data_IF_201932702668
#
_entry.id   IF_201932702668
#
_cell.length_a   1.000
_cell.length_b   1.000
_cell.length_c   1.000
_cell.angle_alpha   90.00
_cell.angle_beta   90.00
_cell.angle_gamma   90.00
#
_symmetry.space_group_name_H-M   'P 1'
#
loop_
_entity.id
_entity.type
_entity.pdbx_description
1 polymer ?
#
# COMPACT_ATOMS: atom_id res chain seq x y z
N UNK A 1 -5.22 10.30 19.00
CA UNK A 1 -4.51 9.63 18.45
C UNK A 1 -4.66 7.85 18.34
N UNK A 2 -4.00 6.97 19.27
CA UNK A 2 -4.30 5.68 19.67
C UNK A 2 -5.66 4.74 19.09
N UNK A 3 -6.87 5.47 20.20
CA UNK A 3 -8.31 5.46 19.78
C UNK A 3 -8.54 5.42 18.32
N UNK A 4 -8.62 6.28 17.04
CA UNK A 4 -8.64 6.99 15.83
C UNK A 4 -8.15 5.17 15.44
N UNK A 5 -6.61 5.09 15.30
CA UNK A 5 -6.25 3.77 14.71
C UNK A 5 -6.80 2.76 15.56
N UNK A 6 -7.25 2.06 16.63
CA UNK A 6 -8.18 1.41 17.27
C UNK A 6 -9.13 0.83 16.24
N UNK A 7 -10.13 2.00 16.32
CA UNK A 7 -11.58 2.14 15.27
C UNK A 7 -10.91 1.70 13.91
N UNK A 8 -9.82 1.99 13.13
CA UNK A 8 -9.75 1.65 11.64
C UNK A 8 -8.85 0.44 12.16
N UNK A 9 -9.39 0.02 12.87
CA UNK A 9 -8.82 -1.97 12.74
C UNK A 9 -7.15 -2.20 12.96
N UNK A 10 -6.44 -1.20 13.01
CA UNK A 10 -4.81 -0.74 13.59
C UNK A 10 -4.23 -1.60 14.46
N UNK A 11 -5.50 -1.52 15.90
CA UNK A 11 -4.81 -1.60 17.30
C UNK A 11 -5.60 -2.20 17.93
N UNK A 12 -5.59 -3.06 19.04
CA UNK A 12 -6.29 -3.75 19.42
C UNK A 12 -5.81 -3.39 20.74
N UNK A 13 -6.89 -3.42 21.87
CA UNK A 13 -6.95 -3.22 23.03
C UNK A 13 -7.25 -4.51 24.37
N UNK A 14 -6.23 -3.92 25.01
CA UNK A 14 -7.02 -5.14 25.84
C UNK A 14 -6.48 -4.66 27.47
N UNK A 15 -7.15 -4.89 28.57
CA UNK A 15 -6.89 -4.27 29.89
C UNK A 15 -6.08 -5.75 30.69
N UNK A 16 -5.55 -4.47 30.84
CA UNK A 16 -4.21 -5.69 32.09
C UNK A 16 -3.81 -4.63 33.13
N UNK A 17 -4.11 -5.31 34.66
CA UNK A 17 -4.02 -4.44 35.76
C UNK A 17 -4.68 -3.06 35.83
N UNK A 18 -5.75 -2.84 34.93
CA UNK A 18 -6.28 -1.48 35.60
C UNK A 18 -5.60 -0.30 34.38
N UNK A 19 -4.87 -1.18 33.24
CA UNK A 19 -4.13 0.03 32.21
C UNK A 19 -4.99 -0.73 31.12
N UNK A 20 -4.57 -0.02 29.92
CA UNK A 20 -5.04 -0.20 28.95
C UNK A 20 -3.79 -0.39 28.00
N UNK A 21 -3.22 -2.24 27.70
CA UNK A 21 -2.27 -2.33 26.71
C UNK A 21 -3.06 -2.37 25.49
N UNK A 22 -2.44 -1.25 24.21
CA UNK A 22 -2.53 -1.36 22.54
C UNK A 22 -1.24 -2.50 21.98
N UNK A 23 -1.81 -3.38 21.05
CA UNK A 23 -0.91 -3.94 20.21
C UNK A 23 -1.44 -3.75 19.00
N UNK A 24 -0.39 -4.16 18.04
CA UNK A 24 -0.71 -3.53 16.57
C UNK A 24 -1.09 -5.01 16.13
N UNK A 25 -2.97 -5.15 15.47
CA UNK A 25 -3.62 -6.02 14.65
C UNK A 25 -3.18 -6.20 13.17
N UNK A 26 -2.02 -5.88 12.65
CA UNK A 26 -1.60 -5.74 11.35
C UNK A 26 -0.27 -5.63 11.49
N UNK A 27 0.82 -6.49 10.35
CA UNK A 27 2.28 -6.47 10.13
C UNK A 27 2.56 -4.86 9.62
N UNK A 28 3.44 -4.08 9.33
CA UNK A 28 3.40 -3.18 8.41
C UNK A 28 3.44 -3.30 6.98
N UNK A 29 3.96 -4.24 6.52
CA UNK A 29 3.54 -4.71 4.82
C UNK A 29 1.63 -4.38 4.73
N UNK A 30 1.77 -4.87 5.72
CA UNK A 30 -0.19 -4.84 5.89
C UNK A 30 -0.69 -3.62 5.33
N UNK A 31 -0.60 -3.01 6.29
CA UNK A 31 -0.57 -1.62 6.60
C UNK A 31 -0.30 -0.69 5.15
N UNK A 32 0.87 -0.94 4.43
CA UNK A 32 1.21 -0.42 3.54
C UNK A 32 0.51 -0.86 2.41
N UNK A 33 -0.07 -1.93 2.17
CA UNK A 33 -0.65 -3.07 1.00
C UNK A 33 -1.91 -2.14 0.90
N UNK A 34 -2.62 -2.50 2.19
CA UNK A 34 -4.04 -1.89 2.34
C UNK A 34 -4.37 -0.57 2.18
N UNK A 35 -2.96 0.64 2.55
CA UNK A 35 -3.11 2.22 2.05
C UNK A 35 -2.48 2.01 0.74
N UNK A 36 -2.14 1.59 -0.10
CA UNK A 36 -1.86 1.41 -1.35
C UNK A 36 -3.13 1.19 -2.00
N UNK A 37 -4.11 -0.31 -2.01
CA UNK A 37 -5.30 -0.35 -2.35
C UNK A 37 -6.40 1.03 -2.26
N UNK A 38 -6.51 1.07 -0.94
CA UNK A 38 -7.41 2.38 -0.69
C UNK A 38 -6.60 3.51 -1.82
N UNK A 39 -5.30 4.04 -2.21
CA UNK A 39 -4.87 4.87 -2.78
C UNK A 39 -5.82 4.77 -4.10
N UNK A 40 -5.51 3.70 -4.75
CA UNK A 40 -5.62 3.18 -5.97
C UNK A 40 -7.48 3.15 -6.52
N UNK A 41 -7.89 2.41 -5.43
CA UNK A 41 -9.70 2.44 -5.26
C UNK A 41 -10.15 3.92 -5.43
N UNK A 42 -10.00 4.82 -4.56
CA UNK A 42 -10.56 6.15 -4.45
C UNK A 42 -9.95 7.08 -4.83
N UNK A 43 -8.41 7.25 -5.42
CA UNK A 43 -8.04 8.73 -5.52
C UNK A 43 -7.55 8.18 -7.02
N UNK A 44 -7.53 7.03 -7.51
CA UNK A 44 -7.18 6.94 -9.15
C UNK A 44 -7.94 6.07 -9.56
N UNK A 45 -9.66 5.74 -9.03
CA UNK A 45 -10.95 5.75 -9.53
C UNK A 45 -10.35 3.97 -10.19
N UNK A 46 -9.44 3.51 -8.81
CA UNK A 46 -9.23 1.76 -9.83
C UNK A 46 -8.36 1.83 -11.45
N UNK A 47 -7.51 2.83 -11.38
CA UNK A 47 -6.59 2.68 -12.73
C UNK A 47 -5.31 3.19 -12.08
N UNK A 48 -3.87 2.55 -12.36
CA UNK A 48 -2.90 3.22 -12.23
C UNK A 48 -2.20 4.47 -13.15
N UNK A 49 -2.78 4.30 -14.49
CA UNK A 49 -2.57 5.08 -15.56
C UNK A 49 -2.08 6.29 -15.50
N UNK A 50 -2.78 7.26 -14.41
CA UNK A 50 -2.97 7.95 -14.10
C UNK A 50 -1.51 8.72 -12.96
N UNK A 51 -1.29 7.62 -12.42
CA UNK A 51 0.32 7.81 -11.04
C UNK A 51 1.21 7.12 -12.40
N UNK A 52 1.33 6.65 -13.42
CA UNK A 52 2.06 6.50 -14.14
C UNK A 52 2.40 7.42 -15.31
N UNK A 53 1.47 8.01 -15.62
CA UNK A 53 1.15 9.34 -16.08
C UNK A 53 1.80 10.82 -15.62
N UNK A 54 1.91 10.82 -14.50
CA UNK A 54 2.53 11.57 -13.10
C UNK A 54 3.59 11.91 -13.28
N UNK A 55 3.96 10.38 -13.58
CA UNK A 55 5.56 10.16 -13.19
C UNK A 55 6.21 10.50 -14.20
N UNK A 56 6.07 10.46 -15.57
CA UNK A 56 6.55 10.57 -17.31
C UNK A 56 6.59 12.13 -17.19
N UNK A 57 5.96 12.80 -16.55
CA UNK A 57 5.46 14.24 -16.33
C UNK A 57 6.66 14.77 -15.70
N UNK A 58 6.88 14.07 -14.64
CA UNK A 58 7.75 15.09 -13.78
C UNK A 58 9.64 14.48 -14.00
N UNK A 59 10.19 14.01 -15.12
CA UNK A 59 11.32 13.79 -15.52
C UNK A 59 12.21 13.33 -14.17
N UNK A 60 12.18 12.78 -13.03
CA UNK A 60 12.46 12.02 -12.07
C UNK A 60 12.82 11.07 -12.08
N UNK A 61 12.30 9.82 -12.56
CA UNK A 61 12.39 8.74 -12.27
C UNK A 61 13.88 8.23 -13.09
N UNK A 62 14.60 7.77 -12.53
CA UNK A 62 15.74 7.32 -12.67
C UNK A 62 15.74 5.75 -13.49
N UNK A 63 17.16 6.04 -14.75
CA UNK A 63 17.40 4.52 -15.01
C UNK A 63 16.81 3.59 -14.68
N UNK A 64 17.40 3.34 -12.99
CA UNK A 64 17.20 2.35 -12.20
C UNK A 64 15.68 1.85 -11.42
N UNK A 65 15.31 2.92 -11.55
CA UNK A 65 13.72 3.27 -11.15
C UNK A 65 12.64 2.46 -12.47
N UNK A 66 13.03 2.80 -13.47
CA UNK A 66 12.74 2.54 -14.73
C UNK A 66 12.79 0.98 -15.04
N UNK A 67 14.01 0.66 -15.07
CA UNK A 67 14.05 -1.12 -14.92
C UNK A 67 13.63 -1.56 -14.43
N UNK A 68 13.56 -1.17 -12.59
CA UNK A 68 12.63 -1.92 -11.67
C UNK A 68 11.10 -2.17 -11.99
N UNK A 69 10.35 -0.89 -12.69
CA UNK A 69 9.20 -0.84 -13.07
C UNK A 69 8.95 -1.83 -14.41
N UNK A 70 9.76 -1.52 -15.18
CA UNK A 70 10.02 -2.69 -16.46
C UNK A 70 9.77 -4.40 -15.74
N UNK A 71 10.57 -4.61 -14.79
CA UNK A 71 10.47 -5.75 -14.17
C UNK A 71 8.96 -6.32 -14.08
N UNK A 72 8.57 -5.76 -12.78
CA UNK A 72 7.39 -5.25 -12.95
C UNK A 72 6.20 -6.01 -13.37
N UNK A 73 6.52 -5.07 -14.25
CA UNK A 73 5.58 -5.33 -15.87
C UNK A 73 6.14 -6.72 -16.50
N UNK A 74 6.67 -6.50 -16.82
CA UNK A 74 7.07 -8.72 -17.10
C UNK A 74 6.65 -9.26 -16.07
N UNK A 75 6.89 -9.22 -14.70
CA UNK A 75 6.32 -10.51 -14.06
C UNK A 75 4.80 -10.50 -13.86
N UNK A 76 3.85 -9.41 -14.03
CA UNK A 76 2.48 -9.45 -14.05
C UNK A 76 2.04 -9.97 -15.28
N UNK A 77 2.60 -9.75 -16.58
CA UNK A 77 2.47 -10.15 -17.89
C UNK A 77 2.84 -11.67 -17.88
N UNK A 78 3.87 -12.38 -17.46
CA UNK A 78 4.01 -13.92 -17.32
C UNK A 78 2.69 -14.66 -16.66
N UNK A 79 2.74 -13.81 -15.20
CA UNK A 79 1.54 -14.72 -14.93
C UNK A 79 -0.32 -14.61 -15.10
N UNK A 80 0.04 -13.50 -16.55
CA UNK A 80 -1.52 -13.68 -16.81
C UNK A 80 -1.30 -14.00 -18.16
N UNK A 81 -0.30 -14.74 -18.56
CA UNK A 81 -0.09 -15.87 -20.03
C UNK A 81 -0.06 -17.12 -19.31
N UNK A 82 0.13 -17.49 -17.98
CA UNK A 82 0.27 -18.29 -17.09
C UNK A 82 -1.45 -19.17 -17.09
N UNK A 83 -2.43 -18.42 -16.47
CA UNK A 83 -3.87 -18.33 -16.03
C UNK A 83 -4.92 -18.42 -17.53
#
# INVERSE_FOLDING_TARGET
>A
MMERRRAKGYLQRRQQDGVYRYQATRGPQSVLQGAVAQFVDNTLQGSVSPFVAYLSQRQQVSDNELAELEALVAELQSRRHEG
#
